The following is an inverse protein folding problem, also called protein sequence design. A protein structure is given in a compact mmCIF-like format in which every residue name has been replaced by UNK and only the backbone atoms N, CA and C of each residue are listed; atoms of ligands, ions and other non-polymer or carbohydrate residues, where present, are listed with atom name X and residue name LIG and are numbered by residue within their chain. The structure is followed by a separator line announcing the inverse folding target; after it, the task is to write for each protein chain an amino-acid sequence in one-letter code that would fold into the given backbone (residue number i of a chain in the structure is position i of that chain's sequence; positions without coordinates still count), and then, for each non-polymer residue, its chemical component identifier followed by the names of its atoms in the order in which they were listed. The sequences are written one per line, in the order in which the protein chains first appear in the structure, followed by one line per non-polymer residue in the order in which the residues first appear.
data_IF_729978613451
#
_entry.id   IF_729978613451
#
_cell.length_a   1.000
_cell.length_b   1.000
_cell.length_c   1.000
_cell.angle_alpha   90.00
_cell.angle_beta   90.00
_cell.angle_gamma   90.00
#
_symmetry.space_group_name_H-M   'P 1'
#
loop_
_entity.id
_entity.type
_entity.pdbx_description
1 polymer ?
#
# COMPACT_ATOMS: atom_id res chain seq x y z
N UNK A 1 -36.47 -9.49 -4.41
CA UNK A 1 -35.50 -8.76 -4.20
C UNK A 1 -35.53 -7.23 -5.00
N UNK A 2 -35.33 -5.90 -5.27
CA UNK A 2 -36.13 -5.07 -5.72
C UNK A 2 -34.61 -4.79 -6.80
N UNK A 3 -35.06 -3.99 -7.82
CA UNK A 3 -33.98 -3.72 -9.01
C UNK A 3 -32.92 -3.10 -8.13
N UNK A 4 -33.47 -2.02 -7.29
CA UNK A 4 -33.13 -1.03 -6.50
C UNK A 4 -31.40 -1.89 -5.67
N UNK A 5 -31.86 -3.00 -5.03
CA UNK A 5 -31.26 -3.74 -3.98
C UNK A 5 -29.98 -4.20 -4.76
N UNK A 6 -30.31 -5.08 -6.39
CA UNK A 6 -29.64 -5.65 -6.76
C UNK A 6 -28.35 -5.19 -7.00
N UNK A 7 -28.62 -3.64 -7.93
CA UNK A 7 -28.13 -2.85 -7.98
C UNK A 7 -26.80 -2.53 -6.71
N UNK A 8 -27.46 -2.37 -5.81
CA UNK A 8 -26.54 -1.72 -4.58
C UNK A 8 -25.64 -2.97 -4.27
N UNK A 9 -25.85 -4.39 -4.09
CA UNK A 9 -25.44 -5.53 -3.97
C UNK A 9 -24.22 -5.34 -5.15
N UNK A 10 -24.62 -5.29 -6.51
CA UNK A 10 -23.42 -5.37 -7.51
C UNK A 10 -22.36 -4.68 -7.26
N UNK A 11 -23.00 -2.75 -7.01
CA UNK A 11 -21.56 -2.05 -6.92
C UNK A 11 -20.70 -2.82 -5.82
N UNK A 12 -21.70 -3.05 -4.02
CA UNK A 12 -20.66 -3.30 -3.17
C UNK A 12 -20.07 -4.39 -3.70
N UNK A 13 -19.83 -5.13 -4.32
CA UNK A 13 -19.64 -6.38 -4.94
C UNK A 13 -17.97 -5.94 -5.55
N UNK A 14 -18.41 -4.97 -6.63
CA UNK A 14 -17.07 -4.30 -7.45
C UNK A 14 -16.48 -3.49 -6.56
N UNK A 15 -16.67 -2.47 -5.85
CA UNK A 15 -15.95 -2.53 -4.65
C UNK A 15 -14.59 -2.85 -3.81
N UNK A 16 -15.87 -3.97 -3.30
CA UNK A 16 -14.87 -4.54 -2.65
C UNK A 16 -13.81 -5.14 -3.54
N UNK A 17 -13.57 -5.70 -4.84
CA UNK A 17 -13.02 -6.37 -5.85
C UNK A 17 -11.89 -5.19 -6.19
N UNK A 18 -12.30 -3.95 -6.48
CA UNK A 18 -11.43 -2.56 -6.69
C UNK A 18 -10.58 -2.54 -5.46
N UNK A 19 -10.65 -2.80 -4.55
CA UNK A 19 -9.99 -2.62 -3.25
C UNK A 19 -8.30 -3.03 -3.77
N UNK A 20 -8.45 -4.64 -4.48
CA UNK A 20 -7.15 -5.27 -5.05
C UNK A 20 -6.64 -4.54 -5.95
N UNK A 21 -6.90 -3.48 -6.80
CA UNK A 21 -6.25 -2.77 -8.15
C UNK A 21 -6.08 -1.27 -7.62
N UNK A 22 -6.48 -1.32 -6.41
CA UNK A 22 -5.93 0.29 -5.61
C UNK A 22 -5.40 0.18 -4.10
N UNK A 23 -4.12 0.79 -4.04
CA UNK A 23 -3.44 0.86 -3.09
C UNK A 23 -4.60 1.20 -1.67
N UNK A 24 -4.54 0.57 -0.79
CA UNK A 24 -5.75 1.02 0.68
C UNK A 24 -4.70 2.40 1.29
N UNK A 25 -3.58 1.88 1.31
CA UNK A 25 -2.35 3.30 1.79
C UNK A 25 -1.55 3.49 1.50
N UNK A 26 -0.73 4.78 1.35
CA UNK A 26 0.41 5.31 0.64
C UNK A 26 0.71 6.00 1.84
N UNK A 27 1.84 6.15 2.02
CA UNK A 27 3.16 6.40 2.83
C UNK A 27 4.45 7.47 1.86
N UNK A 28 4.40 8.51 2.37
CA UNK A 28 5.46 9.53 1.79
C UNK A 28 6.28 10.01 3.16
N UNK A 29 7.57 9.63 2.31
CA UNK A 29 8.90 9.71 3.73
C UNK A 29 10.25 10.79 2.86
N UNK A 30 9.86 12.24 3.15
CA UNK A 30 10.73 13.12 2.59
C UNK A 30 11.90 13.58 3.48
N UNK A 31 13.07 13.25 3.13
CA UNK A 31 14.00 13.55 4.61
C UNK A 31 15.58 14.11 2.78
N UNK A 32 16.77 15.34 3.92
CA UNK A 32 17.50 15.68 2.96
C UNK A 32 18.26 14.42 2.41
N UNK A 33 18.22 13.47 2.82
CA UNK A 33 18.76 12.25 2.29
C UNK A 33 18.38 11.35 1.05
N UNK A 34 17.26 11.53 0.55
CA UNK A 34 16.11 11.11 -0.09
C UNK A 34 15.76 12.31 -0.91
N UNK A 35 16.43 12.90 -1.80
CA UNK A 35 15.77 14.28 -2.40
C UNK A 35 14.91 13.83 -3.28
N UNK A 36 14.74 12.89 -3.57
CA UNK A 36 13.63 12.67 -4.35
C UNK A 36 12.48 11.87 -3.80
N UNK A 37 12.38 11.91 -2.77
CA UNK A 37 11.59 11.12 -1.37
C UNK A 37 11.80 9.47 -1.52
N UNK A 38 11.08 8.87 -0.72
CA UNK A 38 11.02 7.63 -0.66
C UNK A 38 9.36 7.13 -0.04
N UNK A 39 8.83 6.24 -0.48
CA UNK A 39 7.32 5.61 0.07
C UNK A 39 7.10 4.15 -0.39
N UNK A 40 6.00 3.95 0.26
CA UNK A 40 5.33 2.76 0.10
C UNK A 40 3.85 3.00 -0.13
N UNK A 41 3.44 1.88 -0.81
CA UNK A 41 1.98 1.58 -1.08
C UNK A 41 1.79 0.12 -0.55
N UNK A 42 0.60 0.43 0.33
CA UNK A 42 0.01 -0.64 1.20
C UNK A 42 -1.47 -1.14 0.58
N UNK A 43 -1.12 -2.30 -0.04
CA UNK A 43 -2.16 -2.99 -0.61
C UNK A 43 -3.26 -4.03 0.29
N UNK A 44 -4.07 -4.41 0.17
CA UNK A 44 -4.91 -5.49 0.99
C UNK A 44 -4.12 -6.77 1.06
N UNK A 45 -2.97 -6.86 -0.19
CA UNK A 45 -2.87 -7.97 -0.13
C UNK A 45 -1.21 -8.11 -0.53
N UNK A 46 -0.56 -7.05 -0.66
CA UNK A 46 1.14 -6.82 -0.95
C UNK A 46 1.51 -5.52 -0.08
N UNK A 47 2.59 -4.95 0.09
CA UNK A 47 3.08 -4.30 0.38
C UNK A 47 4.20 -3.95 -1.02
N UNK A 48 4.46 -2.58 -1.49
CA UNK A 48 5.67 -1.98 -2.46
C UNK A 48 5.97 -1.03 -2.22
N UNK A 49 7.02 -0.60 -2.65
CA UNK A 49 7.85 0.82 -2.79
C UNK A 49 7.23 1.64 -3.73
N UNK A 50 7.59 2.78 -3.43
CA UNK A 50 7.03 3.66 -4.43
C UNK A 50 8.00 3.62 -5.50
N UNK A 51 8.98 3.92 -5.26
CA UNK A 51 9.77 3.57 -6.49
C UNK A 51 10.54 2.21 -6.23
N UNK A 52 11.27 1.78 -7.54
CA UNK A 52 12.73 1.06 -7.32
C UNK A 52 13.07 1.04 -6.03
N UNK A 53 13.38 0.45 -5.12
CA UNK A 53 14.23 -0.20 -4.04
C UNK A 53 13.62 0.64 -2.88
N UNK A 54 12.73 1.59 -2.58
CA UNK A 54 11.94 2.10 -1.90
C UNK A 54 11.87 1.11 -0.41
N UNK A 55 11.76 0.36 -0.77
CA UNK A 55 11.00 -1.13 0.18
C UNK A 55 12.57 -1.64 0.80
N UNK A 56 13.59 -1.31 0.48
CA UNK A 56 14.90 -2.09 0.63
C UNK A 56 15.28 -1.07 1.57
N UNK A 57 15.28 0.71 1.15
CA UNK A 57 16.21 1.63 1.63
C UNK A 57 14.88 2.19 3.04
N UNK A 58 14.16 1.82 3.04
CA UNK A 58 13.08 1.46 4.41
C UNK A 58 13.55 0.88 4.71
N UNK A 59 13.44 -0.52 5.38
CA UNK A 59 13.58 -1.24 5.99
C UNK A 59 15.17 -1.46 6.34
N UNK A 60 16.23 -0.80 5.97
CA UNK A 60 17.21 -0.33 5.75
C UNK A 60 17.46 0.89 7.02
N UNK A 61 16.46 1.68 7.03
CA UNK A 61 16.06 2.54 7.66
C UNK A 61 15.66 2.40 9.21
N UNK A 62 14.43 1.30 8.96
CA UNK A 62 14.08 0.87 10.16
C UNK A 62 15.05 -0.10 10.92
N UNK A 63 15.82 -0.27 10.32
CA UNK A 63 17.06 -1.59 11.32
C UNK A 63 17.66 -0.37 11.98
N UNK A 64 18.15 0.53 11.71
CA UNK A 64 18.62 1.72 11.87
C UNK A 64 17.47 2.42 13.38
N UNK A 65 16.19 2.34 13.24
CA UNK A 65 15.56 3.18 14.41
C UNK A 65 15.34 1.63 14.97
N UNK A 66 15.66 0.45 15.04
CA UNK A 66 14.95 -0.72 15.72
C UNK A 66 13.39 -1.36 15.22
N UNK A 67 13.12 -0.61 14.25
CA UNK A 67 11.86 -0.72 13.67
C UNK A 67 11.87 -2.61 13.22
N UNK A 68 10.63 -3.29 12.72
CA UNK A 68 11.11 -4.26 12.43
C UNK A 68 10.97 -4.36 10.87
N UNK A 69 11.37 -4.92 10.37
CA UNK A 69 11.62 -5.37 8.55
C UNK A 69 10.33 -5.57 8.04
N UNK A 70 10.05 -4.85 7.19
CA UNK A 70 8.82 -5.36 6.34
C UNK A 70 8.91 -6.06 5.18
N UNK A 71 8.48 -8.08 5.04
CA UNK A 71 8.69 -8.63 4.84
C UNK A 71 7.17 -8.72 3.93
N UNK A 72 7.17 -8.27 2.30
CA UNK A 72 5.95 -8.21 1.74
C UNK A 72 4.82 -9.53 1.20
N UNK A 73 5.65 -11.00 1.61
CA UNK A 73 5.34 -12.16 1.33
C UNK A 73 5.05 -12.69 2.48
N UNK A 74 4.92 -11.93 4.35
CA UNK A 74 4.97 -12.76 5.33
C UNK A 74 3.45 -12.64 5.43
#
# INVERSE_FOLDING_TARGET
MTKFTRIISLCAALLMTLVFLFPMWSIDLHAPQYPEGIGLHIWVNKITGKNANDLKNINGLNHYIGMKEIHPES
#
